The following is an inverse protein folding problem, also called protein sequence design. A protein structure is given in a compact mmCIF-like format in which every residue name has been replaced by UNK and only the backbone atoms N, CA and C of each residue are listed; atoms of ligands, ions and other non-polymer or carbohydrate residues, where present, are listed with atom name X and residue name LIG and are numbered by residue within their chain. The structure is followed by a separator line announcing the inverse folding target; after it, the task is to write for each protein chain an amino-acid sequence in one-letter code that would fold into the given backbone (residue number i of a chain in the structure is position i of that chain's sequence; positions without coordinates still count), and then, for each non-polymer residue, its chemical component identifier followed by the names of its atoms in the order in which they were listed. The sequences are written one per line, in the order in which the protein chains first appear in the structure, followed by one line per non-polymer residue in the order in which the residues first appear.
data_IF_818514126173
#
_entry.id   IF_818514126173
#
_cell.length_a   1.000
_cell.length_b   1.000
_cell.length_c   1.000
_cell.angle_alpha   90.00
_cell.angle_beta   90.00
_cell.angle_gamma   90.00
#
_symmetry.space_group_name_H-M   'P 1'
#
loop_
_entity.id
_entity.type
_entity.pdbx_description
1 polymer ?
#
# COMPACT_ATOMS: atom_id res chain seq x y z
N UNK A 1 30.16 8.39 4.30
CA UNK A 1 29.16 7.39 4.69
C UNK A 1 28.50 7.28 4.32
N UNK A 2 27.62 6.57 3.42
CA UNK A 2 26.07 6.88 3.17
C UNK A 2 25.26 5.73 4.27
N UNK A 3 24.35 6.47 5.03
CA UNK A 3 23.29 5.84 6.21
C UNK A 3 22.96 5.15 5.76
N UNK A 4 22.68 3.91 6.41
CA UNK A 4 22.37 2.75 6.32
C UNK A 4 20.45 2.56 6.94
N UNK A 5 19.36 3.13 6.44
CA UNK A 5 18.27 2.60 6.79
C UNK A 5 17.80 1.55 7.97
N UNK A 6 16.93 1.65 8.16
CA UNK A 6 16.54 0.17 8.75
C UNK A 6 14.96 -0.10 7.79
N UNK A 7 15.21 -1.63 8.08
CA UNK A 7 13.94 -2.41 6.97
C UNK A 7 13.00 -2.73 8.00
N UNK A 8 11.91 -2.07 7.61
CA UNK A 8 10.72 -2.56 8.42
C UNK A 8 9.58 -3.48 7.25
N UNK A 9 9.22 -4.59 7.89
CA UNK A 9 8.56 -5.96 7.17
C UNK A 9 7.37 -5.64 7.80
N UNK A 10 6.37 -5.64 6.64
CA UNK A 10 4.90 -5.42 6.84
C UNK A 10 4.29 -6.96 6.42
N UNK A 11 3.34 -7.01 6.82
CA UNK A 11 2.37 -8.26 6.65
C UNK A 11 0.89 -7.96 6.60
N UNK A 12 0.31 -9.01 6.29
CA UNK A 12 -1.27 -9.05 6.19
C UNK A 12 -2.01 -9.09 7.43
N UNK A 13 -2.62 -8.08 8.23
CA UNK A 13 -3.13 -7.32 9.08
C UNK A 13 -3.90 -9.06 9.44
N UNK A 14 -4.81 -9.90 8.19
CA UNK A 14 -5.56 -10.99 9.08
C UNK A 14 -4.87 -12.26 9.01
N UNK A 15 -3.64 -12.68 8.63
CA UNK A 15 -3.13 -13.96 8.80
C UNK A 15 -1.64 -13.41 9.01
N UNK A 16 -1.30 -12.97 9.23
CA UNK A 16 0.29 -12.35 9.40
C UNK A 16 1.14 -12.85 8.38
N UNK A 17 0.95 -12.65 6.97
CA UNK A 17 1.68 -13.65 6.14
C UNK A 17 2.87 -11.76 5.43
N UNK A 18 3.65 -12.32 4.98
CA UNK A 18 4.49 -10.66 4.30
C UNK A 18 3.85 -10.60 3.36
N UNK A 19 3.61 -9.20 3.39
CA UNK A 19 3.35 -8.74 2.28
C UNK A 19 4.59 -7.64 1.44
N UNK A 20 5.30 -6.70 2.52
CA UNK A 20 6.34 -6.22 1.80
C UNK A 20 7.12 -5.85 2.67
N UNK A 21 8.67 -5.42 2.40
CA UNK A 21 9.56 -4.94 3.23
C UNK A 21 10.12 -3.64 2.61
N UNK A 22 10.11 -2.31 3.54
CA UNK A 22 10.09 -1.19 3.38
C UNK A 22 11.38 -0.65 4.20
N UNK A 23 12.02 1.02 3.67
CA UNK A 23 12.69 1.56 4.38
C UNK A 23 11.98 2.78 5.01
N UNK A 24 10.76 2.50 4.18
CA UNK A 24 10.13 3.78 4.99
C UNK A 24 9.53 3.75 6.37
N UNK A 25 8.84 4.36 6.90
CA UNK A 25 7.95 4.65 8.21
C UNK A 25 6.23 4.29 7.20
N UNK A 26 5.89 3.89 7.31
CA UNK A 26 4.60 3.83 6.88
C UNK A 26 3.50 4.85 7.17
N UNK A 27 3.22 4.84 8.87
CA UNK A 27 2.41 6.07 9.60
C UNK A 27 2.96 7.27 9.07
N UNK A 28 4.05 7.99 8.42
CA UNK A 28 4.45 8.74 7.86
C UNK A 28 3.88 9.22 6.74
N UNK A 29 3.44 8.20 5.50
CA UNK A 29 3.14 8.58 4.37
C UNK A 29 1.66 9.21 4.48
N UNK A 30 1.94 9.95 2.83
CA UNK A 30 0.50 10.26 2.97
C UNK A 30 -0.89 9.70 2.48
N UNK A 31 -1.98 10.12 2.93
CA UNK A 31 -2.95 9.52 2.81
C UNK A 31 -3.85 9.86 1.99
N UNK A 32 -4.59 8.89 1.00
CA UNK A 32 -5.31 9.58 -0.53
C UNK A 32 -6.79 10.13 0.40
N UNK A 33 -6.59 11.61 0.21
CA UNK A 33 -7.91 12.15 0.53
C UNK A 33 -8.56 12.97 -0.57
N UNK A 34 -9.85 13.08 -0.28
CA UNK A 34 -11.43 13.23 -1.11
C UNK A 34 -12.04 13.17 -0.08
N UNK A 35 -13.84 13.82 -0.82
CA UNK A 35 -14.93 13.16 -0.10
C UNK A 35 -15.12 11.84 -1.11
N UNK A 36 -15.40 10.45 -0.17
CA UNK A 36 -15.78 8.99 -1.01
C UNK A 36 -14.45 8.79 -1.15
N UNK A 37 -13.28 8.70 -0.97
CA UNK A 37 -12.16 7.88 -0.63
C UNK A 37 -11.68 7.33 0.17
N UNK A 38 -11.01 5.57 0.21
CA UNK A 38 -10.83 4.63 1.01
C UNK A 38 -9.32 5.15 1.82
N UNK A 39 -9.22 6.65 2.02
CA UNK A 39 -7.92 6.65 3.09
C UNK A 39 -6.62 6.12 3.00
N UNK A 40 -6.53 5.21 1.38
CA UNK A 40 -5.23 4.31 1.50
C UNK A 40 -3.76 5.13 1.62
N UNK A 41 -3.03 4.23 2.02
CA UNK A 41 -2.08 4.98 2.55
C UNK A 41 -1.01 4.73 0.82
N UNK A 42 -0.11 6.00 0.68
CA UNK A 42 0.17 6.04 -1.25
C UNK A 42 1.27 5.83 -0.31
N UNK A 43 2.02 4.71 -0.93
CA UNK A 43 3.26 3.74 -1.20
C UNK A 43 4.06 4.16 -2.33
N UNK A 44 5.17 5.43 -2.52
CA UNK A 44 5.73 5.07 -3.21
C UNK A 44 6.79 4.31 -4.00
N UNK A 45 7.14 3.68 -5.19
CA UNK A 45 7.72 2.82 -5.58
C UNK A 45 8.65 3.21 -6.78
N UNK A 46 10.21 2.97 -5.98
CA UNK A 46 11.13 3.92 -7.15
C UNK A 46 11.58 2.82 -8.30
N UNK A 47 11.00 2.60 -9.12
CA UNK A 47 11.33 2.30 -10.58
C UNK A 47 12.64 2.10 -10.46
N UNK A 48 13.43 1.01 -10.89
CA UNK A 48 15.19 0.93 -10.65
C UNK A 48 15.82 1.27 -12.08
N UNK A 49 14.87 2.87 -12.74
CA UNK A 49 16.01 3.23 -13.86
C UNK A 49 15.62 4.82 -13.69
N UNK A 50 15.18 5.06 -12.24
CA UNK A 50 16.20 6.40 -12.00
C UNK A 50 17.10 6.49 -10.98
N UNK A 51 17.80 5.87 -11.27
CA UNK A 51 19.12 6.36 -10.25
C UNK A 51 19.70 7.84 -10.68
N UNK A 52 19.53 8.30 -10.55
CA UNK A 52 20.47 9.87 -9.85
C UNK A 52 20.35 9.64 -8.43
N UNK A 53 21.99 9.47 -7.98
CA UNK A 53 22.22 8.89 -6.78
C UNK A 53 21.86 10.67 -5.95
N UNK A 54 20.82 10.66 -5.01
CA UNK A 54 21.01 11.74 -3.96
C UNK A 54 20.75 10.40 -2.82
N UNK A 55 21.16 11.26 -2.01
CA UNK A 55 21.55 10.29 -0.02
C UNK A 55 20.44 10.26 -0.03
N UNK A 56 19.96 8.93 0.63
CA UNK A 56 18.89 7.92 1.01
C UNK A 56 17.82 7.84 0.67
N UNK A 57 18.08 7.30 -0.59
CA UNK A 57 16.84 6.29 -1.32
C UNK A 57 15.95 5.51 -0.59
N UNK A 58 15.00 5.52 -0.65
CA UNK A 58 13.89 4.60 0.59
C UNK A 58 12.82 3.78 -0.56
N UNK A 59 14.22 2.40 -0.48
CA UNK A 59 13.66 1.41 -0.85
C UNK A 59 12.36 0.63 -0.67
N UNK A 60 11.53 0.25 -1.27
CA UNK A 60 10.60 -0.58 -0.91
C UNK A 60 10.45 -1.94 -1.98
N UNK A 61 10.19 -3.18 -1.32
CA UNK A 61 10.49 -4.63 -2.42
C UNK A 61 8.87 -4.86 -2.27
N UNK A 62 7.82 -5.31 -2.68
CA UNK A 62 6.70 -6.01 -3.00
C UNK A 62 7.16 -7.28 -2.88
N UNK A 63 6.77 -8.24 -1.87
CA UNK A 63 7.03 -9.74 -2.46
C UNK A 63 6.06 -10.05 -2.65
N UNK A 64 6.29 -11.16 -3.63
CA UNK A 64 5.79 -11.97 -4.38
C UNK A 64 4.18 -12.44 -3.81
N UNK A 65 3.66 -12.36 -2.74
CA UNK A 65 2.68 -12.69 -1.92
C UNK A 65 1.83 -11.55 -1.71
N UNK A 66 2.52 -9.98 -2.66
CA UNK A 66 1.50 -9.53 -3.17
C UNK A 66 0.77 -9.55 -4.46
N UNK A 67 -0.37 -10.07 -4.53
CA UNK A 67 -0.99 -10.60 -5.92
C UNK A 67 -2.00 -9.46 -6.34
N UNK A 68 -1.42 -8.89 -7.57
CA UNK A 68 -2.93 -8.42 -8.53
C UNK A 68 -3.73 -8.76 -9.06
N UNK A 69 -5.16 -8.55 -9.04
CA UNK A 69 -5.93 -9.04 -9.79
C UNK A 69 -5.47 -9.08 -11.35
N UNK A 70 -5.89 -9.84 -12.05
CA UNK A 70 -5.54 -9.80 -13.59
C UNK A 70 -6.60 -8.64 -14.64
N UNK A 71 -7.59 -9.02 -13.69
CA UNK A 71 -8.97 -8.00 -14.19
C UNK A 71 -9.12 -6.18 -13.29
N UNK A 72 -8.92 -5.50 -14.22
CA UNK A 72 -9.43 -4.27 -13.43
C UNK A 72 -10.47 -4.10 -13.07
N UNK A 73 -10.70 -3.27 -11.57
CA UNK A 73 -11.69 -3.14 -11.11
C UNK A 73 -12.34 -1.90 -11.65
N UNK A 74 -13.53 -1.57 -12.15
CA UNK A 74 -13.84 0.30 -12.47
C UNK A 74 -14.59 0.34 -11.20
N UNK A 75 -14.37 1.53 -10.66
CA UNK A 75 -15.30 2.23 -9.69
C UNK A 75 -15.23 3.62 -10.04
N UNK A 76 -16.99 3.80 -10.36
CA UNK A 76 -17.65 5.23 -10.61
C UNK A 76 -17.74 5.99 -9.44
N UNK A 77 -17.20 7.34 -10.27
CA UNK A 77 -17.42 8.20 -8.72
C UNK A 77 -17.90 9.95 -9.73
N UNK A 78 -18.49 10.79 -8.76
CA UNK A 78 -18.86 11.91 -9.34
C UNK A 78 -17.86 12.49 -10.32
N UNK A 79 -16.25 12.58 -10.32
CA UNK A 79 -15.43 13.28 -10.99
C UNK A 79 -15.18 12.32 -12.04
N UNK A 80 -16.19 10.89 -12.20
CA UNK A 80 -15.40 10.09 -13.40
C UNK A 80 -15.26 8.22 -12.85
N UNK A 81 -14.29 8.09 -13.42
CA UNK A 81 -14.00 6.37 -13.56
C UNK A 81 -12.31 6.32 -13.24
N UNK A 82 -12.24 5.34 -11.73
CA UNK A 82 -11.18 4.91 -11.58
C UNK A 82 -10.94 3.96 -12.00
N UNK A 83 -9.99 3.42 -11.95
CA UNK A 83 -9.49 2.48 -12.47
C UNK A 83 -8.20 1.15 -11.60
N UNK A 84 -8.99 0.05 -11.40
CA UNK A 84 -8.08 -0.17 -10.21
C UNK A 84 -7.21 -1.69 -10.57
N UNK A 85 -6.37 -1.92 -10.25
CA UNK A 85 -5.74 -3.22 -10.21
C UNK A 85 -5.50 -3.77 -8.70
N UNK A 86 -6.27 -4.46 -8.60
CA UNK A 86 -6.86 -4.65 -7.19
C UNK A 86 -5.68 -5.62 -6.33
N UNK A 87 -4.75 -5.47 -5.34
CA UNK A 87 -3.69 -6.57 -4.67
C UNK A 87 -4.39 -7.26 -3.87
N UNK A 88 -3.86 -8.41 -3.29
CA UNK A 88 -4.41 -9.71 -2.24
C UNK A 88 -3.62 -9.96 -1.56
N UNK A 89 -3.49 -9.97 -0.28
CA UNK A 89 -2.71 -11.61 0.12
C UNK A 89 -2.43 -13.03 -0.21
N UNK A 90 -1.25 -13.03 -0.79
CA UNK A 90 -1.31 -14.49 -1.34
C UNK A 90 -1.73 -15.52 -0.74
N UNK A 91 -1.77 -15.33 0.51
CA UNK A 91 -2.07 -16.19 1.54
C UNK A 91 -3.95 -16.63 1.82
N UNK A 92 -4.58 -15.74 2.06
CA UNK A 92 -5.58 -15.15 2.78
C UNK A 92 -6.55 -14.88 1.81
N UNK A 93 -6.23 -14.34 0.66
CA UNK A 93 -6.98 -13.62 -0.45
C UNK A 93 -7.95 -12.21 -0.27
N UNK A 94 -7.83 -11.74 1.20
CA UNK A 94 -8.27 -10.43 1.38
C UNK A 94 -7.08 -9.32 0.89
N UNK A 95 -8.42 -8.39 -0.06
CA UNK A 95 -8.00 -7.77 -0.45
C UNK A 95 -6.79 -6.31 0.34
N UNK A 96 -5.38 -5.91 0.38
CA UNK A 96 -5.38 -5.61 1.07
C UNK A 96 -4.68 -3.87 0.53
N UNK A 97 -4.79 -3.51 -0.68
CA UNK A 97 -4.27 -2.07 -1.31
C UNK A 97 -4.79 -2.65 -2.93
N UNK A 98 -4.05 -1.58 -3.90
CA UNK A 98 -4.40 -1.61 -5.68
C UNK A 98 -3.34 -0.95 -6.28
N UNK A 99 -3.07 -1.22 -6.75
CA UNK A 99 -2.82 0.06 -8.00
C UNK A 99 -3.81 1.05 -9.16
N UNK A 100 -3.64 2.04 -9.41
CA UNK A 100 -4.41 2.76 -10.51
C UNK A 100 -3.68 2.59 -11.79
N UNK A 101 -4.25 2.09 -12.52
CA UNK A 101 -4.29 1.63 -14.54
C UNK A 101 -3.16 3.49 -14.99
N UNK A 102 -2.52 2.78 -15.92
CA UNK A 102 -1.69 4.02 -16.16
C UNK A 102 -2.57 5.23 -16.71
N UNK A 103 -3.58 4.94 -16.93
CA UNK A 103 -3.75 6.42 -17.46
C UNK A 103 -4.09 7.35 -16.24
N UNK A 104 -4.18 7.24 -15.62
CA UNK A 104 -4.16 7.59 -14.15
C UNK A 104 -2.54 8.66 -13.78
N UNK A 105 -1.88 8.69 -14.50
CA UNK A 105 -0.55 8.91 -14.30
C UNK A 105 -0.21 9.57 -15.73
N UNK A 106 0.24 10.98 -15.34
CA UNK A 106 1.39 11.66 -16.80
C UNK A 106 2.65 11.08 -16.95
N UNK A 107 3.52 10.44 -15.95
CA UNK A 107 4.69 9.67 -15.87
C UNK A 107 4.48 8.70 -15.61
N UNK A 108 4.46 7.57 -16.32
CA UNK A 108 4.28 6.33 -15.85
C UNK A 108 5.53 5.61 -14.75
N UNK A 109 6.53 6.25 -14.77
CA UNK A 109 8.05 6.22 -14.10
C UNK A 109 7.16 6.18 -12.11
N UNK A 110 6.02 7.08 -12.12
CA UNK A 110 5.57 6.73 -10.55
C UNK A 110 4.37 5.89 -10.39
N UNK A 111 4.52 4.76 -10.42
CA UNK A 111 3.25 4.00 -10.23
C UNK A 111 3.04 4.24 -8.17
N UNK A 112 2.74 4.41 -7.43
CA UNK A 112 2.46 4.00 -6.37
C UNK A 112 1.49 2.53 -5.80
N UNK A 113 1.88 2.30 -4.58
CA UNK A 113 0.94 1.26 -4.16
C UNK A 113 -0.03 2.19 -3.12
N UNK A 114 -1.14 1.52 -3.40
CA UNK A 114 -2.22 1.89 -2.15
C UNK A 114 -2.83 1.41 -1.76
N UNK A 115 -2.03 1.17 -0.23
CA UNK A 115 -2.56 0.10 0.36
C UNK A 115 -3.80 0.83 1.17
N UNK A 116 -4.48 -0.02 1.58
CA UNK A 116 -5.94 0.17 2.13
C UNK A 116 -5.53 0.08 3.61
N UNK A 117 -6.04 1.10 4.63
CA UNK A 117 -6.24 1.03 6.15
C UNK A 117 -6.13 -0.15 6.53
N UNK A 118 -5.27 -0.42 7.35
CA UNK A 118 -4.90 -1.76 8.26
C UNK A 118 -5.07 -2.97 7.92
N UNK A 119 -5.16 -2.80 6.46
CA UNK A 119 -4.54 -4.32 5.83
C UNK A 119 -3.39 -4.63 6.15
N UNK A 120 -2.60 -4.29 6.20
CA UNK A 120 -0.86 -4.08 6.92
C UNK A 120 -0.77 -3.60 8.12
N UNK A 121 0.04 -4.72 8.82
CA UNK A 121 0.74 -4.87 9.74
C UNK A 121 2.04 -4.99 10.25
N UNK A 122 2.94 -4.24 11.10
CA UNK A 122 4.41 -4.36 10.73
C UNK A 122 5.00 -5.22 11.65
N UNK A 123 5.66 -5.52 11.82
CA UNK A 123 6.59 -6.73 12.99
C UNK A 123 6.38 -6.45 13.99
N UNK A 124 7.29 -5.75 14.36
CA UNK A 124 7.34 -4.90 15.61
C UNK A 124 5.77 -4.74 16.35
N UNK A 125 4.57 -4.35 15.90
CA UNK A 125 3.51 -4.47 16.09
C UNK A 125 2.40 -5.69 16.16
N UNK A 126 3.21 -7.01 15.59
CA UNK A 126 2.48 -8.09 15.72
C UNK A 126 2.33 -8.36 17.16
N UNK A 127 0.88 -8.84 17.78
CA UNK A 127 0.90 -9.51 18.43
C UNK A 127 0.06 -8.41 19.97
N UNK A 128 0.21 -7.34 19.53
CA UNK A 128 -0.08 -6.05 20.23
C UNK A 128 -1.83 -5.91 19.98
N UNK A 129 -2.54 -6.20 20.57
CA UNK A 129 -4.11 -5.83 20.82
C UNK A 129 -4.25 -4.04 20.53
N UNK A 130 -3.93 -3.70 19.44
CA UNK A 130 -4.60 -2.46 18.53
C UNK A 130 -5.66 -2.32 18.96
N UNK A 131 -7.00 -1.97 20.36
CA UNK A 131 -7.82 -1.85 20.63
C UNK A 131 -8.73 -1.40 19.31
N UNK A 132 -9.22 -1.97 18.53
CA UNK A 132 -10.78 -2.47 17.88
C UNK A 132 -11.22 -1.31 16.95
N UNK A 133 -10.41 -0.61 16.06
CA UNK A 133 -10.57 0.35 15.82
C UNK A 133 -11.72 0.23 14.07
N UNK A 134 -11.42 -1.20 13.92
CA UNK A 134 -12.02 -1.71 12.32
C UNK A 134 -13.87 -2.02 12.93
N UNK A 135 -13.87 -2.01 13.96
CA UNK A 135 -15.11 -2.38 14.60
C UNK A 135 -15.87 -1.57 14.59
N UNK A 136 -15.56 -0.16 14.78
CA UNK A 136 -15.89 1.30 14.40
C UNK A 136 -16.65 1.17 12.30
N UNK A 137 -15.89 0.76 11.33
CA UNK A 137 -16.34 0.63 10.29
C UNK A 137 -17.86 -0.35 10.15
N UNK A 138 -17.40 -1.48 11.14
CA UNK A 138 -18.20 -2.62 10.66
C UNK A 138 -19.87 -2.07 11.61
N UNK A 139 -19.94 -1.00 12.25
CA UNK A 139 -21.49 -0.69 13.03
C UNK A 139 -21.51 0.54 12.00
N UNK A 140 -21.69 0.35 10.70
CA UNK A 140 -21.96 1.46 10.72
C UNK A 140 -22.90 2.89 11.12
N UNK A 141 -22.30 3.84 11.40
CA UNK A 141 -22.95 5.34 11.68
C UNK A 141 -23.61 6.42 10.29
#
# INVERSE_FOLDING_TARGET
MAERLPIRTQHCQFCNHLLLATTRTLSTLPRRGGEGKDKALILPLENNEASEATPAQHTTLLLSTLIPDRRPTLIRREDGIEKRHILRCGRCRVIVGYHLDAVHYEDQKQQPVYLLPGSVVETEKMGEEEDGQWREWIVGN
#
